data_IF_332530790518
#
_entry.id   IF_332530790518
#
_cell.length_a   1.000
_cell.length_b   1.000
_cell.length_c   1.000
_cell.angle_alpha   90.00
_cell.angle_beta   90.00
_cell.angle_gamma   90.00
#
_symmetry.space_group_name_H-M   'P 1'
#
loop_
_entity.id
_entity.type
_entity.pdbx_description
1 polymer ?
#
# COMPACT_ATOMS: atom_id res chain seq x y z
N UNK A 1 16.65 -34.90 14.35
CA UNK A 1 17.00 -35.04 15.85
C UNK A 1 16.06 -35.60 16.86
N UNK A 2 16.44 -37.17 17.00
CA UNK A 2 15.92 -37.53 17.66
C UNK A 2 15.90 -37.59 19.29
N UNK A 3 14.64 -37.41 20.09
CA UNK A 3 14.30 -37.23 21.10
C UNK A 3 15.19 -38.20 22.19
N UNK A 4 16.47 -38.41 23.37
CA UNK A 4 16.70 -38.87 23.64
C UNK A 4 15.79 -40.17 24.40
N UNK A 5 16.54 -41.36 24.51
CA UNK A 5 15.70 -41.93 25.18
C UNK A 5 15.79 -41.95 26.74
N UNK A 6 14.50 -41.95 27.49
CA UNK A 6 14.45 -41.41 28.32
C UNK A 6 14.93 -42.45 29.77
N UNK A 7 16.06 -42.22 30.56
CA UNK A 7 16.41 -43.32 31.00
C UNK A 7 15.25 -43.69 32.29
N UNK A 8 15.22 -45.21 32.53
CA UNK A 8 14.74 -45.48 33.65
C UNK A 8 14.19 -44.23 34.94
N UNK A 9 13.43 -44.12 34.99
CA UNK A 9 13.34 -43.22 36.73
C UNK A 9 14.31 -43.74 37.85
N UNK A 10 15.28 -43.55 38.00
CA UNK A 10 15.67 -43.92 39.82
C UNK A 10 14.86 -44.29 40.51
N UNK A 11 15.02 -45.57 41.11
CA UNK A 11 14.11 -46.43 42.09
C UNK A 11 14.30 -45.08 43.32
N UNK A 12 13.13 -44.02 43.24
CA UNK A 12 12.75 -43.55 44.32
C UNK A 12 12.20 -44.67 45.60
N UNK A 13 12.60 -45.18 46.42
CA UNK A 13 11.92 -46.19 47.49
C UNK A 13 10.66 -45.35 47.77
N UNK A 14 9.57 -45.42 46.96
CA UNK A 14 8.00 -45.26 47.18
C UNK A 14 7.71 -46.16 45.74
N UNK A 15 6.56 -46.67 46.99
CA UNK A 15 5.65 -48.09 45.98
C UNK A 15 4.53 -46.69 45.32
N UNK A 16 5.08 -46.32 44.02
CA UNK A 16 3.94 -46.06 43.20
C UNK A 16 3.55 -46.88 42.35
N UNK A 17 2.44 -47.26 42.04
CA UNK A 17 1.93 -48.25 41.41
C UNK A 17 2.79 -48.99 40.24
N UNK A 18 3.59 -49.58 39.77
CA UNK A 18 3.93 -50.03 38.30
C UNK A 18 2.50 -50.52 37.81
N UNK A 19 2.50 -49.60 36.87
CA UNK A 19 0.65 -49.93 36.36
C UNK A 19 0.98 -51.47 35.35
N UNK A 20 0.37 -52.21 36.13
CA UNK A 20 0.12 -53.56 36.09
C UNK A 20 -0.89 -53.27 34.92
N UNK A 21 -0.27 -53.54 33.68
CA UNK A 21 -1.12 -53.78 32.13
C UNK A 21 -2.35 -54.82 32.73
N UNK A 22 -3.13 -54.69 32.34
CA UNK A 22 -4.10 -55.41 32.89
C UNK A 22 -4.21 -56.62 31.86
N UNK A 23 -3.58 -58.32 32.39
CA UNK A 23 -3.52 -59.41 31.26
C UNK A 23 -4.92 -59.64 30.81
N UNK A 24 -4.59 -60.23 29.54
CA UNK A 24 -5.87 -60.84 28.56
C UNK A 24 -6.51 -61.60 29.66
N UNK A 25 -8.03 -62.05 29.87
CA UNK A 25 -9.26 -62.58 30.31
C UNK A 25 -8.61 -64.02 30.58
N UNK A 26 -8.03 -64.69 29.67
CA UNK A 26 -7.56 -65.92 30.16
C UNK A 26 -6.29 -66.28 30.13
N UNK A 27 -5.24 -65.37 30.68
CA UNK A 27 -3.95 -65.19 30.51
C UNK A 27 -3.68 -66.06 31.75
N UNK A 28 -4.41 -66.82 32.65
CA UNK A 28 -4.00 -67.63 34.00
C UNK A 28 -4.56 -68.83 33.36
N UNK A 29 -4.89 -69.69 32.19
CA UNK A 29 -5.61 -70.66 31.57
C UNK A 29 -4.04 -71.04 30.59
N UNK A 30 -3.12 -70.05 30.50
CA UNK A 30 -1.59 -70.86 29.03
C UNK A 30 -0.52 -71.79 30.36
N UNK A 31 -0.27 -72.64 29.50
CA UNK A 31 0.83 -73.56 30.00
C UNK A 31 2.05 -72.35 29.62
N UNK A 32 3.01 -73.18 30.45
CA UNK A 32 4.38 -72.38 30.56
C UNK A 32 4.81 -73.08 29.21
N UNK A 33 5.11 -73.81 28.07
CA UNK A 33 5.14 -73.76 26.56
C UNK A 33 4.50 -72.54 26.17
N UNK A 34 3.20 -72.16 25.67
CA UNK A 34 2.14 -71.42 25.94
C UNK A 34 2.80 -70.04 25.50
N UNK A 35 2.95 -69.82 27.15
CA UNK A 35 3.82 -68.11 27.38
C UNK A 35 4.99 -68.09 26.80
N UNK A 36 6.03 -69.13 26.61
CA UNK A 36 6.74 -68.95 26.04
C UNK A 36 6.80 -68.64 24.33
N UNK A 37 5.90 -69.14 23.73
CA UNK A 37 5.41 -69.46 22.38
C UNK A 37 4.89 -67.89 22.00
N UNK A 38 4.11 -67.48 23.29
CA UNK A 38 3.26 -65.92 23.42
C UNK A 38 4.18 -64.65 23.36
N UNK A 39 5.61 -64.86 23.91
CA UNK A 39 6.61 -64.30 24.15
C UNK A 39 7.73 -64.23 23.00
N UNK A 40 7.75 -65.41 22.20
CA UNK A 40 8.11 -65.41 21.05
C UNK A 40 7.37 -64.39 19.96
N UNK A 41 6.01 -64.39 19.66
CA UNK A 41 5.18 -63.44 19.23
C UNK A 41 4.87 -62.56 19.61
N UNK A 42 6.12 -61.43 19.18
CA UNK A 42 5.51 -59.87 20.19
C UNK A 42 4.88 -59.30 19.07
N UNK A 43 4.57 -59.50 18.02
CA UNK A 43 3.70 -58.46 17.31
C UNK A 43 2.38 -58.57 17.66
N UNK A 44 2.25 -59.62 18.54
CA UNK A 44 0.24 -59.98 19.08
C UNK A 44 0.38 -59.14 20.10
N UNK A 45 1.54 -59.22 21.43
CA UNK A 45 1.60 -58.44 22.51
C UNK A 45 1.89 -56.82 22.25
N UNK A 46 2.44 -56.66 21.00
CA UNK A 46 2.61 -54.92 20.81
C UNK A 46 0.93 -54.39 20.64
N UNK A 47 -0.02 -55.31 19.72
CA UNK A 47 -1.14 -54.90 19.15
C UNK A 47 -2.16 -54.99 20.15
N UNK A 48 -1.96 -54.90 21.50
CA UNK A 48 -2.70 -55.49 22.20
C UNK A 48 -2.45 -54.52 23.35
N UNK A 49 -1.35 -54.25 23.08
CA UNK A 49 -0.80 -53.14 24.05
C UNK A 49 -0.56 -51.85 23.41
N UNK A 50 -0.85 -51.40 22.08
CA UNK A 50 -1.03 -50.67 21.17
C UNK A 50 -2.78 -50.49 21.34
N UNK A 51 -3.93 -51.19 21.34
CA UNK A 51 -5.05 -51.32 21.76
C UNK A 51 -5.87 -50.58 22.86
N UNK A 52 -4.57 -50.87 24.28
CA UNK A 52 -4.75 -49.96 25.45
C UNK A 52 -4.16 -48.59 25.52
N UNK A 53 -3.74 -48.33 24.38
CA UNK A 53 -2.90 -46.87 23.64
C UNK A 53 -3.98 -45.72 23.42
N UNK A 54 -5.12 -47.07 22.52
CA UNK A 54 -6.07 -46.11 21.19
C UNK A 54 -7.02 -45.30 22.85
N UNK A 55 -6.41 -44.16 22.30
CA UNK A 55 -7.77 -42.96 23.84
C UNK A 55 -8.22 -42.64 22.32
N UNK A 56 -9.61 -42.83 22.28
CA UNK A 56 -10.89 -42.23 21.88
C UNK A 56 -10.79 -41.02 21.75
N UNK A 57 -10.98 -40.46 22.92
CA UNK A 57 -10.71 -38.65 23.37
C UNK A 57 -9.76 -38.05 22.46
N UNK A 58 -8.68 -38.80 22.23
CA UNK A 58 -7.39 -37.96 21.47
C UNK A 58 -7.84 -37.97 20.01
N UNK A 59 -8.67 -39.04 19.67
CA UNK A 59 -9.02 -39.23 18.01
C UNK A 59 -10.12 -38.49 17.86
N UNK A 60 -11.15 -38.26 19.12
CA UNK A 60 -12.01 -36.76 18.62
C UNK A 60 -11.70 -35.43 18.91
N UNK A 61 -10.41 -35.41 19.45
CA UNK A 61 -9.77 -34.08 19.74
C UNK A 61 -8.96 -33.87 18.07
N UNK A 62 -8.41 -34.87 17.32
CA UNK A 62 -7.64 -34.82 15.97
C UNK A 62 -8.85 -34.50 14.84
N UNK A 63 -10.27 -35.33 15.21
CA UNK A 63 -10.84 -34.61 14.44
C UNK A 63 -11.56 -33.35 14.58
N UNK A 64 -11.90 -33.26 15.48
CA UNK A 64 -12.51 -31.65 15.48
C UNK A 64 -11.69 -30.45 15.39
N UNK A 65 -10.07 -30.56 15.84
CA UNK A 65 -9.15 -29.90 14.80
C UNK A 65 -8.98 -29.90 13.54
N UNK A 66 -9.28 -31.04 13.23
CA UNK A 66 -9.84 -31.37 11.11
C UNK A 66 -10.47 -30.64 10.99
N UNK A 67 -11.63 -30.46 11.51
CA UNK A 67 -13.19 -29.67 11.06
C UNK A 67 -12.57 -28.06 10.99
N UNK A 68 -11.96 -27.65 12.34
CA UNK A 68 -11.59 -25.93 12.37
C UNK A 68 -10.62 -26.31 11.62
N UNK A 69 -9.73 -26.61 11.53
CA UNK A 69 -8.69 -25.90 10.59
C UNK A 69 -9.18 -26.40 9.12
N UNK A 70 -10.48 -26.85 8.43
CA UNK A 70 -11.44 -26.80 7.13
C UNK A 70 -11.78 -25.54 7.11
N UNK A 71 -12.53 -25.24 7.91
CA UNK A 71 -13.06 -23.86 8.31
C UNK A 71 -12.37 -22.86 8.19
N UNK A 72 -11.24 -22.89 8.59
CA UNK A 72 -10.38 -21.45 8.95
C UNK A 72 -9.81 -22.08 7.21
N UNK A 73 -9.81 -22.85 6.43
CA UNK A 73 -8.97 -22.70 5.05
C UNK A 73 -10.37 -22.36 3.95
N UNK A 74 -11.32 -22.10 4.52
CA UNK A 74 -12.64 -21.74 3.40
C UNK A 74 -12.54 -20.45 3.86
N UNK A 75 -12.51 -19.94 5.41
CA UNK A 75 -12.58 -18.20 5.70
C UNK A 75 -11.41 -17.74 5.00
N UNK A 76 -9.68 -17.57 5.16
CA UNK A 76 -9.14 -17.66 4.12
C UNK A 76 -9.06 -17.84 2.70
N UNK A 77 -10.12 -18.75 2.11
CA UNK A 77 -10.26 -18.96 0.65
C UNK A 77 -11.13 -17.67 0.23
N UNK A 78 -11.75 -17.39 0.88
CA UNK A 78 -13.01 -16.43 1.08
C UNK A 78 -12.31 -14.73 1.20
N UNK A 79 -11.79 -14.91 2.17
CA UNK A 79 -11.18 -13.32 2.12
C UNK A 79 -9.86 -13.28 1.20
N UNK A 80 -9.21 -14.42 0.50
CA UNK A 80 -8.17 -14.39 -0.35
C UNK A 80 -8.95 -13.39 -1.88
N UNK A 81 -10.19 -14.01 -2.36
CA UNK A 81 -11.03 -13.34 -3.10
C UNK A 81 -11.29 -12.09 -2.89
N UNK A 82 -11.57 -11.39 -1.34
CA UNK A 82 -11.90 -10.22 -0.90
C UNK A 82 -10.72 -9.16 -1.45
N UNK A 83 -9.82 -10.12 -0.79
CA UNK A 83 -8.85 -8.96 -1.15
C UNK A 83 -8.16 -8.81 -2.35
N UNK A 84 -8.52 -9.65 -3.45
CA UNK A 84 -8.04 -9.70 -4.78
C UNK A 84 -9.19 -8.77 -5.66
N UNK A 85 -10.49 -8.59 -5.45
CA UNK A 85 -11.61 -7.55 -5.27
C UNK A 85 -11.14 -6.01 -5.07
N UNK A 86 -10.18 -6.18 -3.65
CA UNK A 86 -10.55 -5.15 -2.97
C UNK A 86 -8.69 -4.33 -3.51
N UNK A 87 -7.71 -4.93 -4.04
CA UNK A 87 -6.82 -4.74 -4.74
C UNK A 87 -7.17 -4.27 -6.49
N UNK A 88 -8.30 -4.52 -6.94
CA UNK A 88 -8.37 -4.48 -8.32
C UNK A 88 -8.84 -3.19 -8.38
N UNK A 89 -9.65 -3.08 -7.59
CA UNK A 89 -10.45 -1.80 -6.86
C UNK A 89 -9.25 -0.32 -6.51
N UNK A 90 -8.58 -0.61 -6.01
CA UNK A 90 -6.98 0.05 -5.38
C UNK A 90 -6.63 0.50 -6.65
N UNK A 91 -6.22 -0.58 -7.63
CA UNK A 91 -5.14 0.02 -8.94
C UNK A 91 -6.27 0.34 -9.87
N UNK A 92 -7.67 0.34 -9.70
CA UNK A 92 -8.43 1.78 -10.48
C UNK A 92 -8.76 2.77 -9.91
N UNK A 93 -7.75 3.21 -8.63
CA UNK A 93 -8.15 4.67 -7.91
C UNK A 93 -7.03 5.15 -8.59
N UNK A 94 -6.26 4.38 -8.33
CA UNK A 94 -4.42 4.98 -8.69
C UNK A 94 -4.29 5.28 -10.25
N UNK A 95 -5.04 4.49 -10.93
CA UNK A 95 -5.27 4.74 -12.19
C UNK A 95 -5.68 6.36 -12.24
N UNK A 96 -7.05 6.69 -11.76
CA UNK A 96 -7.81 7.89 -11.50
C UNK A 96 -6.96 9.15 -10.96
N UNK A 97 -6.26 8.77 -10.04
CA UNK A 97 -5.42 10.02 -9.62
C UNK A 97 -4.17 10.15 -10.40
N UNK A 98 -4.09 9.04 -11.27
CA UNK A 98 -3.13 9.66 -12.37
C UNK A 98 -3.85 10.51 -13.40
N UNK A 99 -4.69 10.31 -13.40
CA UNK A 99 -5.29 10.87 -14.50
C UNK A 99 -6.25 12.14 -13.86
N UNK A 100 -6.17 12.27 -12.68
CA UNK A 100 -6.48 13.79 -12.35
C UNK A 100 -5.10 14.65 -12.19
N UNK A 101 -4.21 14.04 -11.83
CA UNK A 101 -2.85 15.16 -11.75
C UNK A 101 -2.57 15.26 -12.99
N UNK A 102 -2.84 14.57 -14.14
CA UNK A 102 -2.56 15.10 -15.16
C UNK A 102 -3.27 16.17 -15.90
N UNK A 103 -4.50 15.57 -15.68
CA UNK A 103 -5.83 16.76 -15.52
C UNK A 103 -5.35 18.08 -15.31
N UNK A 104 -5.35 18.38 -13.98
CA UNK A 104 -4.92 19.71 -13.17
C UNK A 104 -4.06 19.76 -13.32
N UNK A 105 -2.63 19.09 -13.94
CA UNK A 105 -1.19 19.97 -14.30
C UNK A 105 -1.40 20.53 -15.72
N UNK A 106 -2.21 20.52 -16.71
CA UNK A 106 -2.53 20.43 -18.07
C UNK A 106 -3.33 22.29 -18.06
N UNK A 107 -4.34 22.09 -16.46
CA UNK A 107 -4.82 23.32 -16.37
C UNK A 107 -3.94 23.99 -15.58
N UNK A 108 -3.67 23.79 -14.66
CA UNK A 108 -2.78 24.81 -13.84
C UNK A 108 -1.37 25.28 -14.59
N UNK A 109 -0.70 24.36 -15.54
CA UNK A 109 0.14 24.80 -16.89
C UNK A 109 -0.67 25.70 -17.39
N UNK A 110 -1.80 25.80 -17.87
CA UNK A 110 -2.37 26.75 -19.39
C UNK A 110 -2.74 28.15 -18.26
N UNK A 111 -2.83 27.71 -16.67
CA UNK A 111 -3.35 29.25 -15.65
C UNK A 111 -2.25 29.64 -15.58
N UNK A 112 -0.86 29.57 -15.23
CA UNK A 112 0.38 29.90 -15.19
C UNK A 112 0.72 30.37 -15.97
N UNK A 113 1.10 30.18 -17.33
CA UNK A 113 1.42 30.69 -18.67
C UNK A 113 0.93 32.11 -19.05
N UNK A 114 -0.32 31.75 -18.48
CA UNK A 114 -1.20 33.40 -19.15
C UNK A 114 -1.68 34.12 -17.72
N UNK A 115 -1.53 33.58 -16.69
CA UNK A 115 -2.15 34.32 -15.78
C UNK A 115 -1.60 34.60 -13.95
N UNK A 116 -0.32 34.16 -14.13
CA UNK A 116 0.61 34.00 -13.06
C UNK A 116 1.17 35.79 -13.38
N UNK A 117 1.45 35.64 -12.23
CA UNK A 117 1.69 37.20 -11.72
C UNK A 117 2.71 38.18 -12.37
N UNK A 118 4.11 37.27 -12.64
CA UNK A 118 4.82 37.25 -13.00
C UNK A 118 4.99 37.49 -14.60
N UNK A 119 4.05 36.45 -15.12
CA UNK A 119 3.43 36.38 -16.65
C UNK A 119 3.03 37.83 -16.67
N UNK A 120 2.02 37.93 -16.54
CA UNK A 120 1.21 39.39 -16.42
C UNK A 120 2.07 40.85 -16.53
N UNK A 121 2.67 40.53 -15.52
CA UNK A 121 3.69 41.82 -15.26
C UNK A 121 4.74 41.76 -16.52
N UNK A 122 5.58 40.76 -16.59
CA UNK A 122 6.50 40.78 -18.03
C UNK A 122 6.27 40.98 -19.35
N UNK A 123 4.39 40.80 -19.81
CA UNK A 123 3.68 41.06 -20.84
C UNK A 123 3.17 42.57 -20.77
N UNK A 124 2.98 43.37 -19.65
CA UNK A 124 3.17 44.56 -19.15
C UNK A 124 4.53 45.32 -19.63
N UNK A 125 5.37 44.94 -19.28
CA UNK A 125 6.62 45.18 -19.55
C UNK A 125 6.86 45.57 -20.80
N UNK A 126 6.61 44.19 -21.97
CA UNK A 126 6.79 44.20 -23.20
C UNK A 126 6.03 44.74 -23.95
N UNK A 127 4.87 45.67 -23.57
CA UNK A 127 4.01 45.80 -24.04
C UNK A 127 4.17 47.70 -23.97
N UNK A 128 4.66 48.12 -22.66
CA UNK A 128 5.42 48.95 -22.71
C UNK A 128 6.32 49.92 -23.46
N UNK A 129 7.85 48.52 -23.33
CA UNK A 129 8.71 48.71 -24.50
C UNK A 129 8.38 48.65 -25.83
N UNK A 130 6.92 48.33 -26.48
CA UNK A 130 6.87 47.78 -27.71
C UNK A 130 6.44 49.43 -27.90
N UNK A 131 5.57 50.05 -27.05
CA UNK A 131 5.26 51.00 -27.25
C UNK A 131 6.37 52.56 -27.38
N UNK A 132 7.25 52.48 -26.64
CA UNK A 132 8.95 53.08 -26.48
C UNK A 132 8.98 53.26 -27.96
N UNK A 133 9.47 51.76 -28.43
CA UNK A 133 10.09 51.45 -29.77
C UNK A 133 9.23 52.16 -30.71
N UNK A 134 8.05 52.01 -31.05
CA UNK A 134 6.93 52.88 -31.92
C UNK A 134 7.40 54.30 -31.82
N UNK A 135 6.89 54.97 -30.46
CA UNK A 135 7.46 56.36 -30.65
C UNK A 135 9.07 56.65 -31.13
N UNK A 136 9.83 55.91 -31.13
CA UNK A 136 11.49 55.63 -31.69
C UNK A 136 11.08 56.14 -32.97
N UNK A 137 10.29 54.98 -33.31
CA UNK A 137 10.23 54.84 -35.18
C UNK A 137 9.07 55.84 -35.48
N UNK A 138 8.42 56.61 -34.82
CA UNK A 138 7.30 56.98 -35.70
C UNK A 138 8.28 59.10 -35.61
N UNK A 139 9.14 59.06 -34.46
CA UNK A 139 10.04 60.11 -34.36
C UNK A 139 11.53 60.02 -35.50
N UNK A 140 11.82 59.09 -35.51
CA UNK A 140 12.18 58.77 -37.20
C UNK A 140 11.74 59.52 -38.40
N UNK A 141 10.74 59.09 -38.21
CA UNK A 141 9.73 59.56 -39.68
C UNK A 141 8.94 60.76 -39.74
N UNK A 142 9.66 61.63 -38.83
CA UNK A 142 8.99 62.75 -38.95
C UNK A 142 8.77 63.88 -39.69
N UNK A 143 9.88 63.39 -40.76
CA UNK A 143 10.48 64.01 -41.85
C UNK A 143 9.47 64.41 -42.85
N UNK A 144 8.53 62.53 -42.89
CA UNK A 144 7.67 62.58 -44.18
C UNK A 144 5.77 62.35 -43.65
N UNK A 145 6.08 62.69 -42.57
CA UNK A 145 4.61 62.65 -41.61
C UNK A 145 3.76 63.91 -41.76
N UNK A 146 2.53 63.91 -42.07
CA UNK A 146 1.74 65.50 -41.62
C UNK A 146 2.04 65.45 -40.29
N UNK A 147 1.87 67.21 -39.25
CA UNK A 147 2.54 67.11 -38.43
C UNK A 147 0.95 67.08 -37.64
N UNK A 148 0.16 67.34 -37.80
CA UNK A 148 -1.14 67.08 -36.88
C UNK A 148 -1.36 65.62 -36.60
N UNK A 149 -0.97 64.88 -37.98
CA UNK A 149 -1.18 62.81 -37.81
C UNK A 149 0.00 62.64 -36.67
N UNK A 150 1.12 63.29 -37.16
CA UNK A 150 2.45 62.60 -36.10
C UNK A 150 2.04 63.06 -34.70
N UNK A 151 1.41 64.51 -34.33
CA UNK A 151 1.53 64.84 -33.21
C UNK A 151 0.31 63.93 -32.26
N UNK A 152 -0.72 63.68 -32.68
CA UNK A 152 -1.99 63.03 -32.36
C UNK A 152 -1.23 61.19 -31.97
N UNK A 153 -0.76 60.44 -32.95
CA UNK A 153 -0.59 59.23 -32.84
C UNK A 153 0.90 59.25 -31.81
N UNK A 154 1.41 60.24 -31.87
CA UNK A 154 2.75 60.02 -30.73
C UNK A 154 2.11 60.60 -29.03
N UNK A 155 1.48 61.86 -29.38
CA UNK A 155 0.58 61.80 -27.87
C UNK A 155 -0.25 60.74 -27.51
N UNK A 156 -0.55 59.69 -28.29
CA UNK A 156 -1.69 58.47 -27.96
C UNK A 156 -0.29 57.68 -27.68
N UNK A 157 0.51 57.32 -28.03
CA UNK A 157 1.50 55.89 -27.82
C UNK A 157 2.22 56.68 -26.47
N UNK A 158 2.68 58.13 -26.13
CA UNK A 158 2.97 58.36 -24.87
C UNK A 158 2.15 58.07 -23.63
N UNK A 159 0.80 58.64 -24.13
CA UNK A 159 -0.12 58.62 -23.19
C UNK A 159 -0.16 57.16 -22.59
N UNK A 160 -0.38 56.28 -23.34
CA UNK A 160 -0.43 54.81 -23.31
C UNK A 160 0.86 54.11 -22.62
N UNK A 161 1.86 54.76 -22.93
CA UNK A 161 3.31 53.73 -22.25
C UNK A 161 3.56 54.40 -21.05
N UNK A 162 2.90 55.88 -20.83
CA UNK A 162 3.07 56.59 -19.34
C UNK A 162 1.62 55.54 -18.26
N UNK A 163 0.64 55.75 -18.86
CA UNK A 163 -0.58 54.49 -18.16
C UNK A 163 0.10 53.12 -17.70
N UNK A 164 0.46 52.27 -18.95
CA UNK A 164 1.10 51.34 -18.42
C UNK A 164 2.04 51.10 -17.22
N UNK A 165 3.01 52.18 -17.29
CA UNK A 165 4.62 52.39 -16.29
C UNK A 165 3.58 52.82 -15.01
N UNK A 166 2.85 53.36 -14.87
CA UNK A 166 2.01 54.02 -13.47
C UNK A 166 1.20 52.51 -13.09
N UNK A 167 0.14 51.87 -14.20
CA UNK A 167 0.14 50.38 -13.57
C UNK A 167 0.74 49.55 -13.30
N UNK A 168 1.98 49.67 -13.68
CA UNK A 168 3.22 48.19 -12.87
C UNK A 168 3.73 49.11 -11.46
N UNK A 169 3.92 50.03 -11.41
CA UNK A 169 4.60 50.86 -10.01
C UNK A 169 3.46 50.95 -8.87
N UNK A 170 1.86 51.04 -9.27
CA UNK A 170 1.35 50.58 -8.39
C UNK A 170 1.13 48.79 -7.99
N UNK A 171 0.82 48.31 -9.33
CA UNK A 171 1.23 47.08 -9.25
C UNK A 171 2.26 45.98 -8.34
N UNK A 172 3.17 46.77 -8.20
CA UNK A 172 4.29 46.24 -7.94
C UNK A 172 4.39 46.63 -6.27
N UNK A 173 4.01 47.95 -5.90
CA UNK A 173 3.70 48.30 -4.78
C UNK A 173 2.06 47.40 -4.08
N UNK A 174 1.32 47.17 -4.85
CA UNK A 174 0.34 46.44 -4.33
C UNK A 174 0.29 44.66 -4.05
N UNK A 175 1.35 44.31 -4.82
CA UNK A 175 1.67 42.94 -4.84
C UNK A 175 2.68 42.78 -3.41
N UNK A 176 3.49 43.97 -2.84
CA UNK A 176 3.94 43.80 -1.59
C UNK A 176 3.27 43.73 -0.55
N UNK A 177 1.89 44.03 -0.66
CA UNK A 177 1.09 44.10 0.51
C UNK A 177 0.10 43.09 0.48
N UNK A 178 0.10 41.79 -0.33
CA UNK A 178 -0.77 40.85 -0.28
C UNK A 178 0.41 39.59 -0.35
N UNK A 179 1.30 40.01 0.05
CA UNK A 179 2.76 38.92 0.66
C UNK A 179 2.54 39.34 1.93
#
# INVERSE_FOLDING_TARGET
>A
MGTPVLPPKPCAAAGGPRAEVPLPRKAHLLSTAELQELLKAQDKLQLYVAGLCESEETQKRVEQQRKQLAEIRETFAGLEGERQRVQERLDGYQRLVFRYHEAWQAVDGACRARYDDGVLRARLQQEMRAAEAECRVLRAQLGDAEVDAFLTQYLRLRTEYHVRREKLETWEVQGALRR
#
